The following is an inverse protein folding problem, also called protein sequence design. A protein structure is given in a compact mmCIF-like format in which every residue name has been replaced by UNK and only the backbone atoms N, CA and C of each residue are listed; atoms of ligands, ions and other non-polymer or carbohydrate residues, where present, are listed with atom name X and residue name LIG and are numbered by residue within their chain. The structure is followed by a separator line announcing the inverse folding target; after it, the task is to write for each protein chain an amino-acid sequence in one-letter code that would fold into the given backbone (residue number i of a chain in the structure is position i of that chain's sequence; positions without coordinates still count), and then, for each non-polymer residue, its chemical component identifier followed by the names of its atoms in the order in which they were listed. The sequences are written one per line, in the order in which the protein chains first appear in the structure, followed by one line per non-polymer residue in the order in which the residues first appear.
data_IF_284205165565
#
_entry.id   IF_284205165565
#
_cell.length_a   1.000
_cell.length_b   1.000
_cell.length_c   1.000
_cell.angle_alpha   90.00
_cell.angle_beta   90.00
_cell.angle_gamma   90.00
#
_symmetry.space_group_name_H-M   'P 1'
#
loop_
_entity.id
_entity.type
_entity.pdbx_description
1 polymer ?
#
# COMPACT_ATOMS: atom_id res chain seq x y z
N UNK A 1 -18.09 5.08 -31.71
CA UNK A 1 -17.16 6.01 -30.01
C UNK A 1 -16.52 4.33 -30.19
N UNK A 2 -14.89 4.67 -30.22
CA UNK A 2 -13.97 4.07 -30.50
C UNK A 2 -14.01 3.43 -28.55
N UNK A 3 -13.88 1.72 -28.62
CA UNK A 3 -13.83 1.53 -27.51
C UNK A 3 -12.57 1.62 -26.15
N UNK A 4 -11.45 2.47 -27.04
CA UNK A 4 -10.58 2.29 -26.79
C UNK A 4 -10.41 3.79 -25.80
N UNK A 5 -11.43 4.77 -26.56
CA UNK A 5 -11.33 6.11 -26.07
C UNK A 5 -12.25 6.20 -24.65
N UNK A 6 -13.11 5.50 -24.54
CA UNK A 6 -14.30 4.61 -23.73
C UNK A 6 -13.68 4.35 -22.29
N UNK A 7 -12.90 3.78 -22.40
CA UNK A 7 -11.72 2.68 -21.65
C UNK A 7 -10.60 3.58 -21.03
N UNK A 8 -10.17 4.83 -21.71
CA UNK A 8 -8.93 5.85 -21.38
C UNK A 8 -9.57 6.52 -20.50
N UNK A 9 -11.23 7.13 -20.78
CA UNK A 9 -11.86 8.30 -20.25
C UNK A 9 -12.60 7.75 -18.85
N UNK A 10 -12.46 6.15 -18.43
CA UNK A 10 -13.27 4.94 -17.52
C UNK A 10 -12.03 5.54 -16.17
N UNK A 11 -10.59 5.04 -16.89
CA UNK A 11 -9.80 5.05 -15.97
C UNK A 11 -9.37 6.45 -15.63
N UNK A 12 -9.14 7.35 -16.28
CA UNK A 12 -9.31 8.86 -15.85
C UNK A 12 -9.97 9.37 -14.81
N UNK A 13 -11.24 8.98 -14.90
CA UNK A 13 -12.24 8.86 -13.72
C UNK A 13 -12.24 8.20 -12.87
N UNK A 14 -12.47 6.86 -13.10
CA UNK A 14 -11.19 6.23 -11.40
C UNK A 14 -10.45 7.05 -11.23
N UNK A 15 -9.37 7.58 -11.37
CA UNK A 15 -7.44 8.15 -10.99
C UNK A 15 -8.49 8.97 -10.51
N UNK A 16 -9.60 10.01 -11.07
CA UNK A 16 -9.91 11.70 -10.29
C UNK A 16 -10.76 10.72 -8.64
N UNK A 17 -11.57 10.05 -9.07
CA UNK A 17 -12.43 9.59 -7.80
C UNK A 17 -11.56 9.16 -6.74
N UNK A 18 -10.24 8.21 -7.18
CA UNK A 18 -9.35 7.92 -6.21
C UNK A 18 -8.61 9.14 -5.54
N UNK A 19 -8.66 10.31 -5.90
CA UNK A 19 -7.70 11.17 -5.76
C UNK A 19 -8.47 12.05 -4.72
N UNK A 20 -9.96 11.86 -4.78
CA UNK A 20 -10.91 12.53 -3.62
C UNK A 20 -10.59 11.99 -2.72
N UNK A 21 -10.20 10.78 -2.40
CA UNK A 21 -10.22 10.36 -1.53
C UNK A 21 -8.81 10.36 -0.30
N UNK A 22 -9.57 9.92 0.84
CA UNK A 22 -7.66 10.93 1.78
C UNK A 22 -7.24 9.56 1.83
N UNK A 23 -5.86 9.89 2.06
CA UNK A 23 -4.44 8.53 2.22
C UNK A 23 -5.00 7.46 2.40
N UNK A 24 -5.10 7.24 3.58
CA UNK A 24 -5.76 5.94 4.21
C UNK A 24 -6.77 5.47 3.48
N UNK A 25 -7.92 5.82 2.95
CA UNK A 25 -8.67 5.27 1.74
C UNK A 25 -8.02 4.33 0.55
N UNK A 26 -7.43 5.77 0.52
CA UNK A 26 -6.75 5.52 -0.89
C UNK A 26 -5.65 3.47 -1.04
N UNK A 27 -4.60 3.63 0.60
CA UNK A 27 -4.55 2.86 1.13
C UNK A 27 -5.12 1.62 0.82
N UNK A 28 -6.28 1.62 1.79
CA UNK A 28 -6.98 0.53 2.29
C UNK A 28 -7.41 -0.38 1.05
N UNK A 29 -7.85 0.51 -0.16
CA UNK A 29 -8.12 0.24 -1.27
C UNK A 29 -7.01 -0.67 -2.03
N UNK A 30 -5.52 -0.14 -1.88
CA UNK A 30 -4.77 -0.49 -2.14
C UNK A 30 -4.85 -2.27 -1.82
N UNK A 31 -4.22 -2.64 -0.62
CA UNK A 31 -4.41 -3.46 0.44
C UNK A 31 -5.24 -4.66 -0.07
N UNK A 32 -6.39 -4.13 -0.12
CA UNK A 32 -7.54 -4.83 -0.18
C UNK A 32 -7.57 -5.68 -1.56
N UNK A 33 -6.82 -4.76 -2.27
CA UNK A 33 -6.70 -5.29 -3.89
C UNK A 33 -5.51 -5.77 -4.56
N UNK A 34 -4.37 -6.00 -3.71
CA UNK A 34 -3.16 -6.44 -3.87
C UNK A 34 -2.98 -7.48 -4.20
N UNK A 35 -2.50 -7.97 -5.46
CA UNK A 35 -2.18 -9.56 -5.76
C UNK A 35 -1.22 -10.08 -5.00
N UNK A 36 -0.61 -9.61 -3.98
CA UNK A 36 1.14 -9.88 -3.53
C UNK A 36 0.84 -11.01 -2.39
N UNK A 37 -0.31 -11.74 -2.45
CA UNK A 37 -0.39 -12.88 -1.92
C UNK A 37 1.07 -13.92 -1.97
N UNK A 38 1.30 -14.25 -3.20
CA UNK A 38 2.18 -15.64 -3.72
C UNK A 38 3.87 -15.06 -2.99
N UNK A 39 3.89 -13.26 -3.33
CA UNK A 39 5.28 -12.49 -3.05
C UNK A 39 5.47 -13.45 -1.29
N UNK A 40 4.39 -12.76 -0.74
CA UNK A 40 4.33 -12.52 0.71
C UNK A 40 5.03 -14.25 1.69
N UNK A 41 4.15 -14.83 1.03
CA UNK A 41 4.45 -16.56 1.21
C UNK A 41 6.04 -16.73 0.55
N UNK A 42 6.16 -16.38 -0.33
CA UNK A 42 7.80 -16.60 -0.50
C UNK A 42 8.85 -15.79 0.48
N UNK A 43 8.85 -14.90 0.48
CA UNK A 43 8.72 -13.64 1.23
C UNK A 43 9.30 -14.89 3.01
N UNK A 44 7.91 -14.85 3.81
CA UNK A 44 7.58 -15.75 4.76
C UNK A 44 8.66 -16.95 4.62
N UNK A 45 8.16 -17.60 3.90
CA UNK A 45 9.25 -18.71 4.02
C UNK A 45 10.45 -18.68 3.66
N UNK A 46 10.77 -17.66 3.22
CA UNK A 46 12.83 -17.29 3.23
C UNK A 46 13.26 -16.71 4.41
N UNK A 47 12.50 -16.08 5.26
CA UNK A 47 12.95 -15.80 6.43
C UNK A 47 12.84 -16.89 7.86
N UNK A 48 12.27 -17.50 7.35
CA UNK A 48 12.24 -18.98 8.51
C UNK A 48 11.95 -18.85 9.84
N UNK A 49 12.58 -19.12 10.55
CA UNK A 49 11.93 -19.48 12.29
C UNK A 49 12.83 -17.74 13.05
N UNK A 50 13.42 -16.60 12.72
CA UNK A 50 14.42 -15.93 13.01
C UNK A 50 13.23 -15.16 13.70
N UNK A 51 13.69 -14.02 14.84
CA UNK A 51 13.20 -13.03 14.90
C UNK A 51 12.24 -12.44 14.35
N UNK A 52 10.96 -11.99 14.69
CA UNK A 52 9.48 -11.39 13.77
C UNK A 52 8.79 -10.13 14.34
N UNK A 53 9.69 -9.38 14.75
CA UNK A 53 9.36 -8.40 15.77
C UNK A 53 8.71 -7.30 14.45
N UNK A 54 9.24 -7.33 13.43
CA UNK A 54 9.01 -6.67 12.23
C UNK A 54 8.31 -7.90 11.15
N UNK A 55 6.86 -7.86 11.27
CA UNK A 55 6.29 -9.03 10.50
C UNK A 55 6.77 -8.58 8.57
N UNK A 56 6.47 -9.66 8.11
CA UNK A 56 7.16 -8.87 6.48
C UNK A 56 5.70 -8.36 5.58
N UNK A 57 4.78 -8.90 5.83
CA UNK A 57 3.37 -7.96 5.59
C UNK A 57 3.43 -6.78 5.99
N UNK A 58 3.44 -6.33 7.23
CA UNK A 58 3.64 -5.06 7.60
C UNK A 58 4.55 -4.27 7.47
N UNK A 59 5.62 -4.82 6.73
CA UNK A 59 6.90 -4.11 6.62
C UNK A 59 6.58 -3.73 4.79
N UNK A 60 5.81 -4.64 4.06
CA UNK A 60 5.46 -4.57 2.55
C UNK A 60 4.47 -3.57 2.90
N UNK A 61 3.52 -3.55 3.28
CA UNK A 61 2.32 -2.98 3.31
C UNK A 61 2.58 -1.09 3.99
N UNK A 62 4.09 -0.84 4.63
CA UNK A 62 4.55 0.30 5.03
C UNK A 62 5.11 0.53 3.65
N UNK A 63 5.53 -0.28 2.73
CA UNK A 63 6.01 0.34 1.63
C UNK A 63 5.22 1.04 0.77
N UNK A 64 4.10 0.49 0.47
CA UNK A 64 2.71 0.56 -0.12
C UNK A 64 2.27 2.26 0.57
N UNK A 65 2.13 2.12 1.55
CA UNK A 65 1.92 3.30 2.34
C UNK A 65 3.30 4.45 1.77
N UNK A 66 4.35 3.92 1.74
CA UNK A 66 4.84 5.09 1.39
C UNK A 66 4.91 5.88 -0.15
N UNK A 67 4.19 4.22 -1.04
CA UNK A 67 4.12 4.73 -2.82
C UNK A 67 2.43 5.87 -2.90
N UNK A 68 1.18 5.22 -2.02
CA UNK A 68 -0.13 5.97 -1.91
C UNK A 68 -0.03 7.30 -1.13
N UNK A 69 1.14 7.79 -0.29
CA UNK A 69 1.02 9.06 0.49
C UNK A 69 2.63 9.90 -0.63
N UNK A 70 2.97 9.37 -1.67
CA UNK A 70 3.84 9.69 -2.02
C UNK A 70 5.29 10.62 -1.32
N UNK A 71 5.75 9.62 -0.48
CA UNK A 71 6.66 9.85 0.59
C UNK A 71 8.29 9.77 -0.10
N UNK A 72 8.79 10.81 -0.60
CA UNK A 72 9.71 10.73 -1.30
C UNK A 72 11.28 10.16 -0.71
N UNK A 73 11.12 9.55 0.65
CA UNK A 73 12.21 8.95 1.31
C UNK A 73 11.70 7.97 2.34
N UNK A 74 12.71 7.07 2.65
CA UNK A 74 12.61 5.79 3.81
C UNK A 74 12.24 6.65 4.72
N UNK A 75 13.58 7.51 5.37
CA UNK A 75 12.98 8.52 6.69
C UNK A 75 11.54 9.09 6.97
N UNK A 76 11.33 10.33 5.84
CA UNK A 76 9.88 10.15 5.99
C UNK A 76 8.86 9.53 6.08
N UNK A 77 8.53 8.76 5.27
CA UNK A 77 8.07 7.52 5.60
C UNK A 77 7.87 6.66 6.87
N UNK A 78 9.21 7.12 7.58
CA UNK A 78 9.13 6.46 9.17
C UNK A 78 8.98 7.22 10.25
N UNK A 79 8.96 8.64 9.70
CA UNK A 79 8.48 9.37 10.64
C UNK A 79 6.80 9.68 10.69
N UNK A 80 6.44 9.42 9.39
CA UNK A 80 4.51 9.59 8.83
C UNK A 80 4.23 7.59 10.15
N UNK A 81 5.18 6.97 10.03
CA UNK A 81 4.59 5.58 10.84
C UNK A 81 4.53 5.66 12.03
N UNK A 82 6.36 6.66 12.58
CA UNK A 82 5.80 6.83 13.98
C UNK A 82 5.50 7.51 15.23
N UNK A 83 4.13 9.02 13.67
CA UNK A 83 3.63 9.77 14.43
C UNK A 83 1.94 9.05 13.81
N UNK A 84 2.03 8.73 13.21
CA UNK A 84 0.41 8.17 12.98
C UNK A 84 0.17 6.67 13.22
N UNK A 85 -0.72 6.09 14.33
CA UNK A 85 -0.87 5.21 14.97
C UNK A 85 -2.03 4.45 13.72
N UNK A 86 -3.22 4.88 13.38
CA UNK A 86 -4.12 4.06 12.47
C UNK A 86 -2.87 4.10 11.40
N UNK A 87 -2.48 4.62 10.59
CA UNK A 87 -0.89 4.05 9.55
C UNK A 87 -0.24 2.75 10.26
N UNK A 88 -0.04 2.63 11.44
CA UNK A 88 0.49 1.64 11.45
C UNK A 88 -0.49 0.33 11.91
N UNK A 89 -1.41 0.64 12.71
CA UNK A 89 -2.76 -0.62 12.37
C UNK A 89 -2.69 -0.74 11.30
N UNK A 90 -3.04 -0.14 10.26
CA UNK A 90 -3.32 -0.47 8.86
C UNK A 90 -2.62 -0.95 8.19
N UNK A 91 -1.16 -0.77 8.34
CA UNK A 91 -0.09 -1.55 7.78
C UNK A 91 0.33 -3.20 8.71
N UNK A 92 -0.33 -3.36 10.07
CA UNK A 92 -0.21 -4.57 11.20
C UNK A 92 1.03 -4.83 11.71
N UNK A 93 1.64 -3.52 12.18
CA UNK A 93 2.66 -3.31 13.19
C UNK A 93 2.02 -3.32 14.83
#
# INVERSE_FOLDING_TARGET
MNYFSSVTFLFELTRNEIQTLGDLERLRLVLDYMMDEELMVALERKRGKGRDDYPIRAMWNSVLAGIVFQHDSVEKLRRELARNGQLREMCGF
#
